data_IF_555410354155
#
_entry.id   IF_555410354155
#
_cell.length_a   1.000
_cell.length_b   1.000
_cell.length_c   1.000
_cell.angle_alpha   90.00
_cell.angle_beta   90.00
_cell.angle_gamma   90.00
#
_symmetry.space_group_name_H-M   'P 1'
#
loop_
_entity.id
_entity.type
_entity.pdbx_description
1 polymer ?
#
# COMPACT_ATOMS: atom_id res chain seq x y z
N UNK A 1 26.01 -12.97 -7.98
CA UNK A 1 26.02 -11.91 -8.95
C UNK A 1 24.65 -12.59 -9.62
N UNK A 2 24.53 -13.72 -10.48
CA UNK A 2 23.43 -14.13 -10.72
C UNK A 2 21.92 -14.31 -9.80
N UNK A 3 21.85 -14.61 -8.62
CA UNK A 3 21.28 -14.98 -7.59
C UNK A 3 20.54 -13.47 -6.96
N UNK A 4 21.77 -12.56 -6.97
CA UNK A 4 21.61 -11.05 -6.10
C UNK A 4 20.78 -10.35 -7.45
N UNK A 5 20.54 -10.47 -8.49
CA UNK A 5 19.91 -10.10 -9.81
C UNK A 5 18.32 -10.71 -9.94
N UNK A 6 18.43 -12.14 -9.21
CA UNK A 6 17.35 -12.23 -9.36
C UNK A 6 16.45 -12.10 -7.53
N UNK A 7 17.08 -11.45 -6.62
CA UNK A 7 16.56 -11.44 -5.63
C UNK A 7 16.44 -9.70 -5.95
N UNK A 8 16.82 -9.42 -6.00
CA UNK A 8 16.75 -7.29 -6.63
C UNK A 8 15.25 -7.20 -7.56
N UNK A 9 14.61 -8.29 -8.51
CA UNK A 9 14.04 -8.41 -9.12
C UNK A 9 12.76 -8.73 -8.72
N UNK A 10 13.03 -9.74 -8.05
CA UNK A 10 11.26 -10.35 -7.03
C UNK A 10 10.86 -8.99 -5.92
N UNK A 11 12.54 -7.94 -5.08
CA UNK A 11 11.86 -7.12 -4.47
C UNK A 11 11.28 -6.28 -4.96
N UNK A 12 11.50 -5.92 -6.23
CA UNK A 12 11.07 -4.46 -7.20
C UNK A 12 9.54 -5.10 -7.45
N UNK A 13 9.51 -6.63 -7.95
CA UNK A 13 8.04 -6.77 -8.46
C UNK A 13 7.14 -7.14 -7.36
N UNK A 14 7.24 -7.34 -6.23
CA UNK A 14 6.66 -7.36 -4.72
C UNK A 14 6.64 -5.58 -4.64
N UNK A 15 7.33 -4.88 -4.27
CA UNK A 15 7.18 -3.22 -4.78
C UNK A 15 5.90 -3.13 -5.29
N UNK A 16 6.16 -3.28 -6.84
CA UNK A 16 4.97 -2.54 -7.52
C UNK A 16 3.57 -3.50 -7.42
N UNK A 17 3.69 -4.51 -6.77
CA UNK A 17 2.71 -5.40 -6.36
C UNK A 17 1.50 -4.20 -4.87
N UNK A 18 2.40 -4.25 -4.06
CA UNK A 18 2.26 -3.50 -3.09
C UNK A 18 1.78 -1.75 -3.48
N UNK A 19 2.13 -1.26 -4.07
CA UNK A 19 1.80 0.12 -4.73
C UNK A 19 0.48 0.05 -5.19
N UNK A 20 0.77 -0.87 -6.08
CA UNK A 20 -1.07 -1.19 -6.96
C UNK A 20 -1.86 -1.33 -5.78
N UNK A 21 -1.98 -2.58 -4.88
CA UNK A 21 -2.83 -2.58 -3.69
C UNK A 21 -3.05 -1.08 -2.91
N UNK A 22 -2.04 -0.46 -2.59
CA UNK A 22 -2.22 0.71 -1.98
C UNK A 22 -2.91 1.73 -2.76
N UNK A 23 -2.85 1.98 -4.01
CA UNK A 23 -3.62 2.93 -4.99
C UNK A 23 -5.02 2.27 -5.06
N UNK A 24 -5.12 1.09 -5.76
CA UNK A 24 -6.59 0.73 -5.22
C UNK A 24 -7.33 0.94 -4.23
N UNK A 25 -6.93 0.63 -2.79
CA UNK A 25 -6.92 1.49 -1.52
C UNK A 25 -7.17 2.84 -1.71
N UNK A 26 -6.34 3.53 -1.70
CA UNK A 26 -6.39 4.92 -1.96
C UNK A 26 -8.00 5.69 -2.92
N UNK A 27 -7.77 4.87 -3.86
CA UNK A 27 -8.99 5.15 -4.70
C UNK A 27 -10.44 4.90 -3.98
N UNK A 28 -10.60 3.70 -3.16
CA UNK A 28 -11.39 3.27 -2.56
C UNK A 28 -12.15 4.23 -0.96
N UNK A 29 -10.86 4.65 -0.63
CA UNK A 29 -11.36 5.69 0.47
C UNK A 29 -11.57 6.92 -0.22
N UNK A 30 -11.30 7.62 -1.00
CA UNK A 30 -11.73 8.49 -2.04
C UNK A 30 -13.30 8.54 -2.28
N UNK A 31 -13.23 7.28 -2.72
CA UNK A 31 -14.71 7.13 -2.94
C UNK A 31 -15.91 7.27 -1.80
N UNK A 32 -15.09 6.25 -1.01
CA UNK A 32 -15.88 6.72 0.78
C UNK A 32 -16.00 8.09 1.16
N UNK A 33 -15.21 8.99 1.15
CA UNK A 33 -15.24 10.34 1.29
C UNK A 33 -15.81 11.14 0.78
N UNK A 34 -16.35 10.66 -0.66
CA UNK A 34 -17.38 11.71 -1.56
C UNK A 34 -18.89 11.02 -1.23
N UNK A 35 -18.62 9.63 -0.87
CA UNK A 35 -20.52 9.45 -0.27
C UNK A 35 -21.05 10.54 1.08
N UNK A 36 -22.59 10.78 1.20
CA UNK A 36 -23.04 11.78 1.34
C UNK A 36 -23.22 11.22 3.17
N UNK A 37 -22.42 10.50 3.61
CA UNK A 37 -22.45 9.94 4.76
C UNK A 37 -21.07 10.16 5.95
N UNK A 38 -21.64 10.78 6.80
CA UNK A 38 -20.60 10.72 8.17
C UNK A 38 -20.09 9.46 8.59
N UNK A 39 -20.28 8.12 8.54
CA UNK A 39 -19.79 7.07 8.72
C UNK A 39 -19.31 6.68 7.81
N UNK A 40 -19.70 6.91 6.21
CA UNK A 40 -18.50 6.73 5.19
C UNK A 40 -16.89 7.40 5.05
N UNK A 41 -17.27 8.83 5.49
CA UNK A 41 -16.10 9.61 5.60
C UNK A 41 -14.90 8.82 6.67
N UNK A 42 -15.84 9.12 8.04
CA UNK A 42 -14.69 8.25 9.15
C UNK A 42 -14.10 7.21 8.62
N UNK A 43 -14.92 6.39 7.81
CA UNK A 43 -14.10 5.15 7.52
C UNK A 43 -13.24 5.34 6.18
N UNK A 44 -13.52 5.99 5.14
CA UNK A 44 -12.38 6.68 4.17
C UNK A 44 -11.35 6.99 5.15
N UNK A 45 -11.15 7.75 6.16
CA UNK A 45 -10.47 8.40 6.84
C UNK A 45 -9.60 7.32 7.50
N UNK A 46 -9.93 6.12 8.22
CA UNK A 46 -9.54 5.22 8.97
C UNK A 46 -9.00 4.39 7.58
N UNK A 47 -9.31 4.15 6.71
CA UNK A 47 -8.51 3.27 5.66
C UNK A 47 -7.33 4.07 5.04
N UNK A 48 -7.26 5.41 4.66
CA UNK A 48 -6.23 5.70 4.40
C UNK A 48 -5.25 6.04 5.47
N UNK A 49 -5.14 5.98 6.58
CA UNK A 49 -4.63 6.16 7.92
C UNK A 49 -3.84 4.47 7.73
N UNK A 50 -4.97 3.72 7.62
CA UNK A 50 -4.55 2.15 7.85
C UNK A 50 -2.92 1.95 6.68
N UNK A 51 -3.61 2.73 5.68
CA UNK A 51 -2.62 2.22 4.34
C UNK A 51 -1.50 3.01 4.07
N UNK A 52 -1.31 4.23 4.91
CA UNK A 52 -0.15 4.97 5.06
C UNK A 52 0.62 4.21 5.55
N UNK A 53 0.07 3.79 6.86
CA UNK A 53 0.72 3.19 8.56
C UNK A 53 1.22 1.48 7.81
N UNK A 54 0.46 1.03 7.19
CA UNK A 54 0.13 -0.50 6.46
C UNK A 54 1.40 -0.49 5.45
N UNK A 55 1.29 0.44 4.37
CA UNK A 55 1.84 0.48 3.38
C UNK A 55 3.33 0.63 3.69
N UNK A 56 3.92 1.51 4.59
CA UNK A 56 5.10 2.03 5.00
C UNK A 56 5.82 0.79 6.00
N UNK A 57 4.91 0.09 6.68
CA UNK A 57 5.59 -1.11 7.53
C UNK A 57 5.86 -2.32 5.84
N UNK A 58 5.12 -2.50 5.16
CA UNK A 58 5.37 -3.40 4.39
C UNK A 58 6.40 -3.31 3.46
N UNK A 59 6.18 -1.74 2.60
CA UNK A 59 7.74 -1.57 2.27
C UNK A 59 9.18 -1.94 3.11
N UNK A 60 9.03 -1.61 4.28
CA UNK A 60 10.17 -1.91 5.43
C UNK A 60 10.42 -2.92 5.27
N UNK A 61 9.67 -4.02 5.27
CA UNK A 61 9.80 -5.43 5.69
C UNK A 61 10.39 -5.57 4.50
N UNK A 62 9.84 -5.14 3.11
CA UNK A 62 10.24 -6.08 1.99
C UNK A 62 12.04 -5.45 1.60
N UNK A 63 12.31 -4.66 2.14
CA UNK A 63 13.65 -3.79 2.01
C UNK A 63 14.62 -4.03 3.19
N UNK A 64 14.26 -4.31 4.20
CA UNK A 64 15.02 -4.15 5.70
C UNK A 64 15.93 -5.55 5.64
N UNK A 65 15.54 -6.39 4.64
CA UNK A 65 16.42 -7.56 4.38
C UNK A 65 17.45 -7.30 3.16
N UNK A 66 18.66 -6.43 3.49
CA UNK A 66 19.55 -6.16 3.07
C UNK A 66 20.62 -5.37 3.85
#
# INVERSE_FOLDING_TARGET
MARDLVKQFWKSLLSIVVVMLLYEGMVTAFHLLNLPSDLSVFAGVCLLLCLAAGGFIVFRFIWRRI
#
